data_IF_867478278787
#
_entry.id   IF_867478278787
#
_cell.length_a   1.000
_cell.length_b   1.000
_cell.length_c   1.000
_cell.angle_alpha   90.00
_cell.angle_beta   90.00
_cell.angle_gamma   90.00
#
_symmetry.space_group_name_H-M   'P 1'
#
loop_
_entity.id
_entity.type
_entity.pdbx_description
1 polymer ?
#
# COMPACT_ATOMS: atom_id res chain seq x y z
N UNK A 1 -34.19 3.41 -36.95
CA UNK A 1 -32.94 4.16 -36.41
C UNK A 1 -33.22 2.95 -34.80
N UNK A 2 -32.19 1.83 -35.28
CA UNK A 2 -32.06 1.31 -33.98
C UNK A 2 -30.64 0.35 -33.98
N UNK A 3 -29.90 0.81 -32.95
CA UNK A 3 -27.97 0.33 -33.18
C UNK A 3 -28.37 -1.06 -32.54
N UNK A 4 -27.38 -1.64 -33.42
CA UNK A 4 -27.10 -2.90 -33.42
C UNK A 4 -26.06 -3.12 -32.22
N UNK A 5 -26.07 -4.13 -31.03
CA UNK A 5 -25.15 -4.97 -30.11
C UNK A 5 -23.91 -5.48 -31.13
N UNK A 6 -22.91 -5.14 -30.81
CA UNK A 6 -21.96 -5.84 -31.26
C UNK A 6 -22.08 -7.12 -30.35
N UNK A 7 -21.36 -7.92 -30.89
CA UNK A 7 -21.10 -9.74 -30.49
C UNK A 7 -19.63 -10.02 -30.00
N UNK A 8 -19.20 -10.04 -28.57
CA UNK A 8 -17.88 -10.14 -28.61
C UNK A 8 -18.10 -11.57 -28.67
N UNK A 9 -16.65 -12.85 -28.42
CA UNK A 9 -17.06 -13.76 -28.74
C UNK A 9 -16.87 -14.85 -27.55
N UNK A 10 -17.63 -15.64 -27.43
CA UNK A 10 -17.63 -16.69 -26.68
C UNK A 10 -16.84 -17.37 -26.11
N UNK A 11 -15.88 -17.02 -25.29
CA UNK A 11 -14.76 -18.39 -24.36
C UNK A 11 -15.50 -19.00 -23.94
N UNK A 12 -14.92 -20.14 -23.99
CA UNK A 12 -16.08 -21.59 -23.38
C UNK A 12 -15.86 -21.24 -21.94
N UNK A 13 -16.35 -21.69 -20.85
CA UNK A 13 -16.29 -22.08 -19.30
C UNK A 13 -15.50 -23.16 -19.16
N UNK A 14 -14.33 -22.72 -18.17
CA UNK A 14 -13.92 -23.79 -17.06
C UNK A 14 -14.34 -24.22 -16.62
N UNK A 15 -14.63 -25.71 -16.61
CA UNK A 15 -15.29 -26.84 -16.54
C UNK A 15 -14.31 -26.57 -14.96
N UNK A 16 -15.16 -26.21 -13.90
CA UNK A 16 -14.71 -26.46 -12.38
C UNK A 16 -15.08 -27.60 -11.44
N UNK A 17 -14.07 -28.80 -10.79
CA UNK A 17 -13.96 -29.91 -10.70
C UNK A 17 -15.28 -30.37 -9.82
N UNK A 18 -15.72 -29.21 -8.79
CA UNK A 18 -16.15 -28.71 -7.79
C UNK A 18 -17.01 -27.80 -7.39
N UNK A 19 -17.96 -28.28 -6.53
CA UNK A 19 -18.74 -26.21 -5.90
C UNK A 19 -17.56 -26.09 -5.29
N UNK A 20 -16.42 -26.42 -4.23
CA UNK A 20 -15.96 -26.05 -3.43
C UNK A 20 -14.61 -24.90 -4.40
N UNK A 21 -14.09 -25.67 -5.60
CA UNK A 21 -13.01 -25.09 -6.69
C UNK A 21 -14.12 -23.75 -7.06
N UNK A 22 -15.54 -23.76 -7.47
CA UNK A 22 -16.05 -22.76 -8.19
C UNK A 22 -16.79 -21.27 -7.39
N UNK A 23 -16.96 -21.97 -5.64
CA UNK A 23 -16.91 -21.29 -4.40
C UNK A 23 -15.38 -20.29 -4.08
N UNK A 24 -14.29 -21.27 -4.58
CA UNK A 24 -12.78 -20.51 -4.58
C UNK A 24 -12.74 -19.57 -5.57
N UNK A 25 -13.17 -20.00 -6.66
CA UNK A 25 -12.84 -19.33 -7.94
C UNK A 25 -14.09 -17.95 -8.10
N UNK A 26 -14.81 -18.07 -7.66
CA UNK A 26 -16.64 -17.31 -6.85
C UNK A 26 -15.81 -16.11 -6.71
N UNK A 27 -15.21 -16.54 -5.67
CA UNK A 27 -14.70 -15.94 -4.26
C UNK A 27 -13.22 -14.59 -5.09
N UNK A 28 -12.65 -15.29 -5.89
CA UNK A 28 -11.48 -15.09 -6.90
C UNK A 28 -11.97 -14.09 -7.99
N UNK A 29 -13.63 -14.31 -7.91
CA UNK A 29 -13.81 -13.33 -9.38
C UNK A 29 -14.66 -11.93 -9.27
N UNK A 30 -15.21 -12.05 -7.36
CA UNK A 30 -16.52 -11.22 -6.92
C UNK A 30 -15.79 -9.43 -6.38
N UNK A 31 -14.19 -9.65 -6.18
CA UNK A 31 -13.69 -8.37 -5.42
C UNK A 31 -13.35 -7.63 -6.49
N UNK A 32 -13.87 -7.80 -7.49
CA UNK A 32 -13.57 -6.37 -8.87
C UNK A 32 -14.41 -4.89 -7.99
N UNK A 33 -15.29 -5.47 -7.75
CA UNK A 33 -16.61 -3.82 -7.49
C UNK A 33 -16.65 -3.29 -5.90
N UNK A 34 -15.47 -3.89 -4.92
CA UNK A 34 -15.15 -3.36 -3.97
C UNK A 34 -14.43 -2.28 -3.98
N UNK A 35 -13.05 -2.32 -4.64
CA UNK A 35 -11.81 -1.69 -4.64
C UNK A 35 -11.95 0.06 -4.49
N UNK A 36 -13.59 0.19 -5.91
CA UNK A 36 -13.75 1.08 -6.19
C UNK A 36 -14.76 1.99 -4.98
N UNK A 37 -15.17 0.75 -4.19
CA UNK A 37 -15.95 1.23 -3.02
C UNK A 37 -14.91 1.82 -1.65
N UNK A 38 -14.02 1.51 -1.67
CA UNK A 38 -12.85 1.54 -0.79
C UNK A 38 -12.08 2.81 -0.95
N UNK A 39 -12.46 3.53 -2.38
CA UNK A 39 -11.98 5.27 -2.70
C UNK A 39 -12.94 6.18 -2.25
N UNK A 40 -13.92 5.56 -1.18
CA UNK A 40 -14.62 6.23 -0.60
C UNK A 40 -14.74 6.23 1.33
N UNK A 41 -13.54 5.47 1.62
CA UNK A 41 -13.18 5.22 3.24
C UNK A 41 -12.14 6.24 4.06
N UNK A 42 -11.73 7.05 2.85
CA UNK A 42 -11.24 8.42 3.80
C UNK A 42 -11.67 8.95 3.33
N UNK A 43 -13.05 9.55 4.44
CA UNK A 43 -13.60 10.82 4.52
C UNK A 43 -12.12 11.89 4.57
N UNK A 44 -12.25 12.95 3.45
CA UNK A 44 -11.71 13.76 3.06
C UNK A 44 -11.15 15.16 3.78
N UNK A 45 -11.63 14.55 5.28
CA UNK A 45 -11.35 15.29 6.56
C UNK A 45 -9.95 15.09 7.06
N UNK A 46 -9.02 16.10 7.65
CA UNK A 46 -8.19 16.22 8.30
C UNK A 46 -8.38 15.11 9.66
N UNK A 47 -9.52 15.59 10.15
CA UNK A 47 -9.76 15.03 11.36
C UNK A 47 -10.20 13.17 10.88
N UNK A 48 -10.41 13.07 10.10
CA UNK A 48 -10.58 11.33 9.41
C UNK A 48 -8.66 10.97 9.59
N UNK A 49 -7.96 11.38 8.62
CA UNK A 49 -6.58 11.18 8.70
C UNK A 49 -6.14 11.16 9.78
N UNK A 50 -6.36 12.03 10.09
CA UNK A 50 -5.51 12.57 12.12
C UNK A 50 -6.01 11.33 12.51
N UNK A 51 -7.28 10.74 12.78
CA UNK A 51 -7.43 9.40 13.84
C UNK A 51 -6.88 7.96 13.07
N UNK A 52 -6.85 8.08 11.48
CA UNK A 52 -5.95 6.86 11.15
C UNK A 52 -4.41 6.74 11.92
N UNK A 53 -3.95 8.08 11.63
CA UNK A 53 -2.27 8.13 12.07
C UNK A 53 -2.69 7.85 13.60
N UNK A 54 -3.39 7.94 14.39
CA UNK A 54 -3.28 7.57 15.87
C UNK A 54 -3.38 6.25 15.75
N UNK A 55 -4.12 5.80 15.00
CA UNK A 55 -4.91 4.12 15.24
C UNK A 55 -3.48 3.16 14.05
N UNK A 56 -2.51 4.02 12.98
CA UNK A 56 -1.67 3.42 12.82
C UNK A 56 -0.25 3.49 13.95
N UNK A 57 -0.35 4.23 14.70
CA UNK A 57 1.23 4.28 15.52
C UNK A 57 0.28 3.66 16.57
N UNK A 58 -0.86 3.20 17.22
CA UNK A 58 -1.70 2.29 18.30
C UNK A 58 -1.01 0.65 17.92
N UNK A 59 -1.43 0.72 16.57
CA UNK A 59 -1.27 -0.83 15.97
C UNK A 59 0.57 -0.99 16.22
N UNK A 60 1.13 -0.49 15.31
CA UNK A 60 2.15 -0.52 15.30
C UNK A 60 3.33 -0.56 16.48
N UNK A 61 2.58 0.30 17.58
CA UNK A 61 3.50 0.22 19.00
C UNK A 61 3.32 -0.92 19.53
N UNK A 62 1.77 -1.79 19.32
CA UNK A 62 1.21 -3.07 19.63
C UNK A 62 2.16 -4.11 19.04
N UNK A 63 2.86 -3.71 18.11
CA UNK A 63 3.74 -5.47 17.03
C UNK A 63 2.34 -6.01 16.63
N UNK A 64 0.98 -5.33 15.96
CA UNK A 64 0.17 -5.87 15.75
C UNK A 64 0.35 -5.79 13.87
N UNK A 65 -0.24 -6.78 13.51
CA UNK A 65 -0.39 -7.57 12.24
C UNK A 65 0.87 -7.20 11.22
N UNK A 66 0.93 -7.63 9.91
CA UNK A 66 1.68 -7.63 8.84
C UNK A 66 1.52 -6.07 8.39
N UNK A 67 2.94 -5.31 8.10
CA UNK A 67 2.89 -4.34 7.20
C UNK A 67 3.41 -4.67 5.78
N UNK A 68 2.89 -4.19 5.12
CA UNK A 68 4.02 -4.13 3.63
C UNK A 68 3.23 -3.08 2.76
N UNK A 69 4.55 -2.54 2.37
CA UNK A 69 4.47 -1.27 1.47
C UNK A 69 4.33 -1.78 0.27
N UNK A 70 4.20 -1.11 -0.83
CA UNK A 70 3.82 -2.04 -2.27
C UNK A 70 4.29 -0.75 -3.31
N UNK A 71 4.74 -1.18 -4.18
CA UNK A 71 5.04 0.26 -5.65
C UNK A 71 5.02 -0.87 -6.82
N UNK A 72 4.45 0.15 -7.49
CA UNK A 72 4.18 -0.20 -9.28
C UNK A 72 5.19 0.24 -10.56
N UNK A 73 6.03 0.15 -11.11
CA UNK A 73 6.42 0.89 -12.21
C UNK A 73 5.72 0.91 -13.13
N UNK A 74 5.16 1.64 -14.55
CA UNK A 74 4.63 1.77 -15.33
C UNK A 74 5.57 2.11 -16.21
N UNK A 75 5.59 1.77 -17.86
CA UNK A 75 6.15 2.73 -18.48
C UNK A 75 5.76 3.73 -19.18
N UNK A 76 6.68 4.99 -18.35
CA UNK A 76 6.45 6.50 -18.73
C UNK A 76 5.58 7.22 -20.19
N UNK A 77 5.62 6.55 -21.36
CA UNK A 77 5.08 6.87 -22.38
C UNK A 77 3.35 6.53 -22.19
N UNK A 78 2.90 5.91 -21.87
CA UNK A 78 1.46 5.60 -21.86
C UNK A 78 0.59 5.18 -20.88
N UNK A 79 1.62 4.33 -20.43
CA UNK A 79 1.35 3.92 -18.71
C UNK A 79 0.51 2.31 -19.11
N UNK A 80 1.18 1.61 -19.94
CA UNK A 80 -0.12 0.86 -20.77
C UNK A 80 0.61 -0.89 -20.38
N UNK A 81 1.59 -0.32 -19.61
CA UNK A 81 2.58 -1.88 -19.35
C UNK A 81 3.19 -1.71 -17.97
N UNK A 82 2.88 -2.72 -16.69
CA UNK A 82 3.84 -2.77 -15.97
C UNK A 82 5.15 -3.10 -15.92
N UNK A 83 6.61 -2.74 -15.66
CA UNK A 83 7.32 -2.97 -15.87
C UNK A 83 8.68 -3.53 -14.18
N UNK A 84 7.93 -3.11 -13.17
CA UNK A 84 8.31 -3.40 -11.83
C UNK A 84 7.64 -3.60 -10.79
N UNK A 85 7.84 -4.49 -9.72
CA UNK A 85 6.57 -4.45 -8.50
C UNK A 85 7.74 -4.38 -7.72
N UNK A 86 7.37 -3.50 -6.44
CA UNK A 86 8.95 -3.64 -5.25
C UNK A 86 7.63 -4.18 -4.01
N UNK A 87 8.12 -4.33 -3.25
CA UNK A 87 7.30 -4.76 -1.70
C UNK A 87 8.71 -4.83 -0.92
N UNK A 88 8.27 -4.15 0.35
CA UNK A 88 8.69 -4.31 1.58
C UNK A 88 7.56 -4.47 2.99
N UNK A 89 8.22 -5.20 3.69
CA UNK A 89 7.55 -5.90 4.78
C UNK A 89 7.86 -6.02 6.18
N UNK A 90 7.24 -5.60 7.00
CA UNK A 90 7.69 -6.10 8.47
C UNK A 90 6.36 -6.62 9.12
N UNK A 91 6.96 -7.11 10.19
CA UNK A 91 6.04 -8.13 10.99
C UNK A 91 6.77 -8.40 12.15
N UNK A 92 6.14 -8.86 13.13
CA UNK A 92 7.02 -9.46 14.39
C UNK A 92 6.58 -11.44 14.98
N UNK A 93 7.28 -11.46 15.30
CA UNK A 93 7.31 -13.44 15.77
C UNK A 93 8.71 -13.25 16.48
N UNK A 94 8.22 -13.75 17.47
CA UNK A 94 8.92 -14.49 18.67
C UNK A 94 9.22 -12.68 19.35
N UNK A 95 8.39 -12.04 19.32
CA UNK A 95 9.06 -10.46 19.68
C UNK A 95 10.03 -9.63 18.85
N UNK A 96 10.44 -10.51 18.12
CA UNK A 96 11.59 -9.63 16.93
C UNK A 96 10.76 -9.29 15.74
N UNK A 97 10.88 -8.00 15.30
CA UNK A 97 11.12 -7.27 14.07
C UNK A 97 11.69 -8.24 13.02
N UNK A 98 10.44 -8.97 12.28
CA UNK A 98 11.41 -9.50 10.90
C UNK A 98 11.10 -8.42 9.51
N UNK A 99 11.78 -8.41 8.85
CA UNK A 99 11.65 -7.86 7.46
C UNK A 99 12.07 -8.75 6.32
N UNK A 100 11.29 -8.36 5.43
CA UNK A 100 11.56 -8.86 4.05
C UNK A 100 11.03 -7.87 3.07
N UNK A 101 11.58 -8.09 1.76
CA UNK A 101 11.99 -6.96 0.85
C UNK A 101 12.11 -7.86 -0.54
N UNK A 102 11.86 -7.51 -1.64
CA UNK A 102 11.67 -8.06 -2.98
C UNK A 102 11.55 -6.81 -4.40
N UNK A 103 12.29 -7.53 -5.34
CA UNK A 103 11.74 -6.30 -6.34
C UNK A 103 11.66 -7.25 -7.55
N UNK A 104 11.02 -7.41 -8.07
CA UNK A 104 10.28 -8.03 -9.43
C UNK A 104 10.34 -7.07 -10.74
N UNK A 105 11.04 -7.46 -11.85
CA UNK A 105 10.95 -7.07 -13.26
C UNK A 105 10.51 -7.69 -14.13
N UNK A 106 9.69 -6.94 -14.75
CA UNK A 106 9.12 -7.87 -15.71
C UNK A 106 9.49 -7.80 -17.40
N UNK A 107 10.34 -9.10 -17.65
CA UNK A 107 10.61 -10.10 -18.58
C UNK A 107 10.30 -8.92 -19.64
N UNK A 108 9.15 -9.46 -20.05
CA UNK A 108 8.60 -8.73 -21.72
C UNK A 108 8.45 -7.05 -21.95
N UNK A 109 8.81 -6.42 -20.25
CA UNK A 109 8.51 -4.76 -20.16
C UNK A 109 10.57 -4.70 -19.89
N UNK A 110 11.20 -5.58 -19.77
CA UNK A 110 12.94 -4.95 -19.25
C UNK A 110 13.02 -3.60 -20.06
N UNK A 111 12.60 -3.50 -21.34
CA UNK A 111 13.20 -2.19 -22.11
C UNK A 111 12.33 -1.02 -22.31
N UNK A 112 11.42 -1.17 -21.07
CA UNK A 112 10.63 -0.16 -20.78
C UNK A 112 10.76 0.33 -19.32
N UNK A 113 11.80 0.23 -18.56
CA UNK A 113 12.14 0.64 -17.28
C UNK A 113 12.91 1.95 -17.29
N UNK A 114 12.40 2.43 -16.08
CA UNK A 114 13.12 3.90 -16.01
C UNK A 114 13.90 3.60 -15.26
N UNK A 115 13.40 2.78 -13.74
CA UNK A 115 14.51 2.52 -12.84
C UNK A 115 15.59 1.34 -12.96
N UNK A 116 17.31 1.35 -12.92
CA UNK A 116 18.13 0.37 -13.03
C UNK A 116 18.86 -0.19 -11.78
N UNK A 117 18.60 0.32 -10.69
CA UNK A 117 19.37 0.41 -9.90
C UNK A 117 18.60 -0.01 -8.61
N UNK A 118 18.36 -1.27 -7.95
CA UNK A 118 17.74 -2.18 -6.33
C UNK A 118 18.83 -1.94 -5.55
N UNK A 119 18.99 -0.75 -4.25
CA UNK A 119 19.28 -1.07 -3.57
C UNK A 119 20.03 -2.62 -2.13
N UNK A 120 18.73 -3.29 -2.34
CA UNK A 120 18.43 -3.74 -1.56
C UNK A 120 18.37 -5.49 -1.41
N UNK A 121 19.36 -5.76 -2.85
CA UNK A 121 20.02 -7.03 -2.97
C UNK A 121 19.40 -7.25 -4.60
N UNK A 122 18.94 -8.01 -5.10
CA UNK A 122 18.97 -8.40 -6.90
C UNK A 122 17.28 -8.73 -7.05
N UNK A 123 17.36 -7.97 -7.96
CA UNK A 123 16.07 -7.74 -8.58
C UNK A 123 15.69 -9.12 -9.13
N UNK A 124 14.48 -10.07 -8.94
CA UNK A 124 13.92 -11.32 -9.58
C UNK A 124 13.42 -10.76 -11.12
N UNK A 125 13.29 -11.59 -12.05
CA UNK A 125 13.28 -11.37 -13.76
C UNK A 125 11.52 -12.28 -13.24
N UNK A 126 10.62 -12.06 -13.75
CA UNK A 126 9.40 -12.87 -13.85
C UNK A 126 8.14 -12.50 -15.13
N UNK A 127 8.11 -13.06 -15.86
CA UNK A 127 6.75 -12.97 -16.81
C UNK A 127 5.88 -12.45 -16.70
N UNK A 128 4.97 -12.04 -17.26
CA UNK A 128 4.10 -11.02 -17.53
C UNK A 128 2.61 -12.58 -16.52
N UNK A 129 2.95 -13.83 -17.32
CA UNK A 129 2.02 -14.75 -16.93
C UNK A 129 2.21 -15.00 -15.20
N UNK A 130 3.33 -14.69 -15.07
CA UNK A 130 3.39 -15.37 -13.70
C UNK A 130 3.30 -14.18 -12.84
N UNK A 131 3.40 -12.41 -13.27
CA UNK A 131 3.14 -11.42 -12.43
C UNK A 131 1.96 -11.55 -11.20
N UNK A 132 0.95 -12.02 -11.74
CA UNK A 132 -0.15 -12.03 -10.96
C UNK A 132 -0.05 -13.00 -10.13
N UNK A 133 -0.02 -14.33 -10.28
CA UNK A 133 0.43 -15.41 -9.09
C UNK A 133 1.52 -15.39 -8.02
N UNK A 134 2.45 -14.52 -8.66
CA UNK A 134 3.35 -14.35 -7.56
C UNK A 134 2.76 -13.38 -6.70
N UNK A 135 2.63 -12.21 -6.98
CA UNK A 135 1.82 -11.10 -5.99
C UNK A 135 0.62 -11.82 -5.43
N UNK A 136 0.13 -12.25 -5.79
CA UNK A 136 -1.64 -13.39 -4.92
C UNK A 136 -0.70 -13.76 -3.99
N UNK A 137 0.46 -14.98 -4.32
CA UNK A 137 1.16 -15.62 -3.41
C UNK A 137 1.71 -14.98 -2.80
N UNK A 138 2.65 -14.17 -2.72
CA UNK A 138 3.25 -13.04 -1.61
C UNK A 138 1.99 -12.63 -0.85
N UNK A 139 1.05 -11.79 -0.81
CA UNK A 139 0.10 -11.12 0.06
C UNK A 139 -0.65 -12.35 0.76
N UNK A 140 -1.04 -13.59 -0.19
CA UNK A 140 -1.32 -15.39 0.87
C UNK A 140 -0.63 -14.93 1.85
N UNK A 141 0.81 -15.29 1.35
CA UNK A 141 1.88 -15.59 2.53
C UNK A 141 1.78 -14.68 3.58
N UNK A 142 2.15 -13.33 3.48
CA UNK A 142 1.61 -12.43 3.81
C UNK A 142 0.60 -12.20 5.43
N UNK A 143 -0.48 -12.60 4.60
CA UNK A 143 -2.02 -12.65 5.33
C UNK A 143 -2.30 -14.02 6.23
N UNK A 144 -0.98 -14.86 5.74
CA UNK A 144 -0.67 -16.38 6.76
C UNK A 144 -0.50 -16.36 7.94
N UNK A 145 0.77 -15.27 7.90
CA UNK A 145 1.87 -14.92 9.10
C UNK A 145 1.11 -13.89 10.49
N UNK A 146 1.12 -15.11 11.55
CA UNK A 146 0.50 -14.59 12.79
C UNK A 146 -0.66 -14.87 13.52
N UNK A 147 -0.84 -14.45 14.83
CA UNK A 147 -1.90 -15.01 15.60
C UNK A 147 -3.14 -14.64 15.14
N UNK A 148 -2.61 -13.59 14.49
CA UNK A 148 -3.62 -12.19 14.15
C UNK A 148 -3.73 -11.99 12.23
N UNK A 149 -5.15 -12.34 11.50
CA UNK A 149 -4.76 -12.49 10.12
C UNK A 149 -4.96 -10.96 9.44
N UNK A 150 -4.11 -9.97 10.40
CA UNK A 150 -4.13 -8.29 9.77
C UNK A 150 -3.30 -8.20 8.96
N UNK A 151 -3.55 -7.65 7.10
CA UNK A 151 -2.59 -7.43 6.68
C UNK A 151 -2.92 -5.74 6.14
N UNK A 152 -1.73 -4.82 6.54
CA UNK A 152 -1.50 -3.94 6.32
C UNK A 152 -1.00 -2.74 5.01
N UNK A 153 -1.60 -3.14 3.87
CA UNK A 153 -0.87 -2.54 2.39
C UNK A 153 -0.74 -1.15 2.80
N UNK A 154 0.48 -1.05 2.62
CA UNK A 154 0.83 0.75 2.44
C UNK A 154 1.31 0.75 1.17
N UNK A 155 1.14 2.26 0.50
CA UNK A 155 0.89 2.64 -0.83
C UNK A 155 1.46 4.27 -0.05
N UNK A 156 2.44 4.76 -1.59
CA UNK A 156 2.58 5.96 -1.41
C UNK A 156 1.28 6.96 -1.36
N UNK A 157 0.67 6.95 -2.47
CA UNK A 157 -0.54 6.84 -3.40
C UNK A 157 -1.25 5.45 -3.90
N UNK A 158 -2.19 5.44 -3.12
CA UNK A 158 -3.21 4.12 -3.76
C UNK A 158 -3.76 4.62 -4.92
N UNK A 159 -4.15 5.73 -5.43
CA UNK A 159 -5.01 5.82 -6.49
C UNK A 159 -3.79 6.21 -7.82
N UNK A 160 -2.37 6.15 -7.79
CA UNK A 160 -1.58 6.16 -8.42
C UNK A 160 -1.01 4.73 -8.88
N UNK A 161 -1.08 4.01 -7.49
CA UNK A 161 -0.31 2.56 -7.72
C UNK A 161 -1.52 1.68 -8.11
N UNK A 162 -2.45 1.87 -7.76
CA UNK A 162 -3.31 0.83 -8.16
C UNK A 162 -4.61 1.56 -9.17
N UNK A 163 -3.98 1.88 -10.60
CA UNK A 163 -4.57 2.16 -11.71
C UNK A 163 -4.82 0.69 -12.87
N UNK A 164 -4.05 0.11 -12.63
CA UNK A 164 -4.05 -1.16 -13.48
C UNK A 164 -5.29 -2.23 -12.27
N UNK A 165 -5.49 -2.96 -13.33
CA UNK A 165 -6.21 -4.23 -12.78
C UNK A 165 -5.47 -5.40 -12.13
N UNK A 166 -5.22 -4.60 -10.96
CA UNK A 166 -4.28 -5.22 -9.99
C UNK A 166 -4.85 -6.43 -9.03
N UNK A 167 -3.80 -7.54 -9.21
CA UNK A 167 -5.00 -8.63 -8.76
C UNK A 167 -5.33 -9.01 -7.19
N UNK A 168 -5.18 -7.64 -6.47
CA UNK A 168 -5.66 -7.82 -5.24
C UNK A 168 -7.24 -7.68 -5.24
N UNK A 169 -7.70 -9.10 -5.54
CA UNK A 169 -9.46 -9.45 -5.20
C UNK A 169 -9.56 -9.49 -3.67
N UNK A 170 -9.32 -8.49 -2.98
CA UNK A 170 -9.28 -8.54 -1.56
C UNK A 170 -10.27 -7.65 -0.86
N UNK A 171 -11.49 -7.82 -0.19
CA UNK A 171 -12.39 -6.81 0.73
C UNK A 171 -11.22 -5.92 1.29
N UNK A 172 -10.85 -4.96 1.02
CA UNK A 172 -10.13 -3.40 1.71
C UNK A 172 -11.24 -3.44 2.63
N UNK A 173 -11.14 -3.61 4.52
CA UNK A 173 -11.52 -2.74 5.11
C UNK A 173 -11.36 -0.99 5.43
N UNK A 174 -12.27 -0.43 5.58
CA UNK A 174 -11.88 0.82 6.59
C UNK A 174 -11.00 0.10 8.01
N UNK A 175 -10.02 0.95 7.94
CA UNK A 175 -9.40 1.01 9.72
C UNK A 175 -11.06 1.45 10.52
N UNK A 176 -10.66 0.45 11.28
CA UNK A 176 -11.90 1.12 12.87
C UNK A 176 -11.20 0.65 13.85
N UNK A 177 -11.57 1.36 15.15
CA UNK A 177 -10.79 1.15 16.28
C UNK A 177 -10.92 -0.28 16.88
N UNK A 178 -12.21 -0.77 16.91
CA UNK A 178 -12.51 -2.30 17.15
C UNK A 178 -11.33 -3.03 16.17
N UNK A 179 -10.70 -3.71 17.09
CA UNK A 179 -9.49 -5.08 16.49
C UNK A 179 -10.72 -6.08 15.70
N UNK A 180 -10.31 -5.98 14.30
CA UNK A 180 -11.08 -7.36 13.62
C UNK A 180 -9.49 -8.12 14.10
N UNK A 181 -10.43 -9.88 14.27
CA UNK A 181 -9.07 -10.51 13.76
C UNK A 181 -8.32 -10.92 12.63
N UNK A 182 -9.00 -10.50 11.78
CA UNK A 182 -8.59 -10.68 10.32
C UNK A 182 -9.03 -9.57 9.36
N UNK A 183 -8.29 -9.13 8.83
CA UNK A 183 -8.73 -7.83 7.13
C UNK A 183 -7.23 -7.61 6.62
N UNK A 184 -7.71 -7.12 5.30
CA UNK A 184 -6.78 -6.52 4.54
C UNK A 184 -6.97 -4.92 4.63
N UNK A 185 -6.19 -4.01 4.99
CA UNK A 185 -6.63 -2.76 4.86
C UNK A 185 -5.82 -1.92 3.93
N UNK A 186 -5.66 -0.69 3.85
CA UNK A 186 -5.37 -0.05 2.41
C UNK A 186 -4.59 1.19 3.54
N UNK A 187 -3.50 1.59 3.33
CA UNK A 187 -3.06 2.55 3.75
C UNK A 187 -2.73 3.70 2.82
N UNK A 188 -2.72 4.90 3.00
CA UNK A 188 -2.27 6.48 2.15
C UNK A 188 -1.41 6.98 3.29
N UNK A 189 0.49 6.68 2.61
CA UNK A 189 1.07 7.36 3.74
C UNK A 189 1.20 8.85 2.91
N UNK A 190 0.74 9.41 2.23
CA UNK A 190 0.40 10.94 1.59
C UNK A 190 -0.86 11.56 2.59
N UNK A 191 -1.74 10.46 2.87
CA UNK A 191 -2.91 10.96 3.88
C UNK A 191 -2.63 11.05 5.05
N UNK A 192 -1.64 10.23 5.46
CA UNK A 192 -1.05 10.15 6.95
C UNK A 192 0.00 11.49 6.74
N UNK A 193 0.78 11.28 5.86
CA UNK A 193 1.79 12.60 6.22
C UNK A 193 1.12 13.74 5.98
N UNK A 194 0.09 14.12 5.52
CA UNK A 194 -0.84 15.21 5.52
C UNK A 194 -1.40 15.43 6.56
N UNK A 195 -2.05 14.33 7.16
CA UNK A 195 -2.45 14.27 9.05
C UNK A 195 -1.45 14.89 9.22
N UNK A 196 -0.11 14.52 9.36
CA UNK A 196 1.11 15.21 10.24
C UNK A 196 1.15 16.31 9.69
N UNK A 197 1.38 17.18 9.07
CA UNK A 197 1.70 18.52 8.82
C UNK A 197 0.49 19.18 8.66
N UNK A 198 -0.90 18.83 8.95
CA UNK A 198 -2.37 19.98 9.19
C UNK A 198 -2.73 20.16 7.59
N UNK A 199 -2.25 19.73 6.66
CA UNK A 199 -2.60 19.75 5.31
C UNK A 199 -3.68 18.62 4.73
N UNK A 200 -4.22 19.21 3.89
CA UNK A 200 -5.73 18.70 3.72
C UNK A 200 -6.00 18.52 1.96
N UNK A 201 -4.87 18.98 1.33
CA UNK A 201 -5.15 18.86 -0.40
C UNK A 201 -3.84 19.36 -0.76
N UNK A 202 -2.84 18.88 -0.10
CA UNK A 202 -1.06 18.76 -0.76
C UNK A 202 -1.24 17.12 -0.95
N UNK A 203 -0.51 16.84 -2.00
CA UNK A 203 0.03 15.49 -2.54
C UNK A 203 1.89 15.85 -2.60
N UNK A 204 2.30 15.12 -1.07
CA UNK A 204 3.55 15.44 -1.44
C UNK A 204 4.25 14.44 -2.10
N UNK A 205 5.24 14.52 -2.79
CA UNK A 205 6.11 13.05 -3.65
C UNK A 205 6.48 12.39 -2.55
N UNK A 206 7.23 11.18 -2.64
CA UNK A 206 8.14 9.94 -1.64
C UNK A 206 8.80 10.87 -1.15
N UNK A 207 9.83 11.26 -1.65
CA UNK A 207 11.27 11.79 -1.90
C UNK A 207 10.80 13.07 -1.13
N UNK A 208 9.94 14.06 -1.22
CA UNK A 208 9.75 14.57 0.01
C UNK A 208 9.09 14.93 0.91
N UNK A 209 8.56 13.46 1.03
CA UNK A 209 8.10 13.36 2.60
C UNK A 209 9.33 12.43 3.49
N UNK A 210 9.63 11.75 2.82
CA UNK A 210 11.28 11.18 3.50
C UNK A 210 12.11 12.42 3.94
N UNK A 211 12.46 13.50 3.02
CA UNK A 211 13.29 14.02 3.45
C UNK A 211 12.86 15.13 4.61
N UNK A 212 11.39 15.33 4.82
CA UNK A 212 10.39 16.44 5.82
C UNK A 212 10.71 15.43 6.84
N UNK A 213 11.08 13.89 7.07
CA UNK A 213 11.00 12.94 8.18
C UNK A 213 12.40 12.90 8.09
N UNK A 214 13.57 13.06 7.94
CA UNK A 214 14.80 12.71 7.83
C UNK A 214 15.36 11.94 7.42
N UNK A 215 14.60 11.24 6.56
CA UNK A 215 14.87 10.10 5.88
C UNK A 215 16.04 10.43 4.64
N UNK A 216 17.04 10.11 4.26
CA UNK A 216 17.46 9.77 3.04
C UNK A 216 17.62 9.01 1.59
N UNK A 217 17.54 9.23 0.46
CA UNK A 217 17.09 8.08 -0.23
C UNK A 217 17.62 8.38 -1.35
N UNK A 218 17.29 7.46 -2.06
CA UNK A 218 18.63 6.82 -3.32
C UNK A 218 18.28 6.06 -4.14
N UNK A 219 17.88 6.68 -5.64
CA UNK A 219 17.74 5.77 -7.14
C UNK A 219 15.87 5.46 -6.89
N UNK A 220 15.36 6.50 -6.07
CA UNK A 220 13.75 6.55 -6.72
C UNK A 220 13.57 6.51 -8.14
N UNK A 221 12.24 6.13 -8.22
CA UNK A 221 11.62 5.50 -9.70
C UNK A 221 12.24 4.11 -9.68
N UNK A 222 12.17 3.00 -8.42
CA UNK A 222 12.64 1.80 -8.66
C UNK A 222 11.56 1.30 -7.88
N UNK A 223 10.71 0.70 -8.28
CA UNK A 223 9.47 -0.27 -7.58
C UNK A 223 10.02 -0.55 -6.17
N UNK A 224 11.32 -1.48 -6.01
CA UNK A 224 11.84 -1.93 -4.94
C UNK A 224 12.07 -0.96 -3.88
N UNK A 225 12.79 0.29 -4.32
CA UNK A 225 13.69 1.09 -3.44
C UNK A 225 12.39 1.88 -3.15
N UNK A 226 11.47 2.08 -3.74
CA UNK A 226 10.55 2.79 -3.21
C UNK A 226 8.97 2.60 -2.81
N UNK A 227 8.75 1.57 -2.52
CA UNK A 227 8.06 0.41 -1.56
C UNK A 227 9.38 0.08 -0.53
N UNK A 228 10.32 0.33 -0.03
CA UNK A 228 11.18 0.72 1.47
C UNK A 228 10.89 1.53 1.63
N UNK A 229 11.54 2.94 0.94
CA UNK A 229 11.25 4.11 1.97
C UNK A 229 9.81 4.34 1.90
N UNK A 230 9.04 4.08 1.25
CA UNK A 230 6.91 3.80 1.67
C UNK A 230 7.06 3.17 3.06
N UNK A 231 7.41 2.16 3.18
CA UNK A 231 7.36 1.50 4.76
C UNK A 231 8.34 2.21 5.83
N UNK A 232 9.22 2.58 5.27
CA UNK A 232 10.22 3.24 6.07
C UNK A 232 9.77 5.27 6.49
N UNK A 233 8.80 5.25 5.57
CA UNK A 233 8.08 6.82 5.93
C UNK A 233 7.21 6.13 7.05
N UNK A 234 6.48 5.22 6.43
CA UNK A 234 5.43 5.23 7.62
C UNK A 234 5.86 4.57 9.04
N UNK A 235 7.19 3.69 9.11
CA UNK A 235 7.34 3.39 10.22
C UNK A 235 7.82 4.73 11.59
N UNK A 236 8.70 5.62 10.25
CA UNK A 236 9.13 6.72 11.07
C UNK A 236 8.03 7.77 11.62
N UNK A 237 7.27 7.75 10.85
CA UNK A 237 5.71 8.53 11.40
C UNK A 237 5.13 7.42 12.31
N UNK A 238 4.91 6.34 12.59
CA UNK A 238 4.24 5.32 13.37
C UNK A 238 5.17 5.64 14.77
N UNK A 239 6.71 5.44 14.76
CA UNK A 239 7.39 5.37 15.72
C UNK A 239 7.16 6.64 16.84
N UNK A 240 7.41 7.84 16.19
CA UNK A 240 7.18 9.38 16.72
C UNK A 240 6.39 9.37 18.02
N UNK A 241 5.59 8.80 18.10
CA UNK A 241 4.43 8.81 19.17
C UNK A 241 2.93 9.50 18.48
N UNK A 242 2.37 9.98 19.39
CA UNK A 242 1.15 10.63 19.07
C UNK A 242 1.40 12.07 18.10
N UNK A 243 0.43 11.85 17.78
CA UNK A 243 0.12 13.00 16.25
C UNK A 243 0.72 14.23 16.64
N UNK A 244 0.00 14.96 17.49
CA UNK A 244 0.76 16.28 18.30
C UNK A 244 2.14 16.29 18.58
N UNK A 245 2.39 15.94 18.98
CA UNK A 245 4.19 15.22 20.24
C UNK A 245 4.85 15.05 18.71
N UNK A 246 4.61 14.58 18.01
CA UNK A 246 5.51 14.56 17.02
C UNK A 246 5.72 16.37 15.99
N UNK A 247 4.16 16.85 15.79
CA UNK A 247 4.64 18.00 14.92
C UNK A 247 5.67 19.41 15.90
N UNK A 248 5.17 19.27 17.88
CA UNK A 248 6.38 19.87 18.55
C UNK A 248 7.43 19.58 18.06
N UNK A 249 8.06 18.26 18.44
CA UNK A 249 8.85 17.74 17.89
C UNK A 249 9.40 17.95 16.98
N UNK A 250 9.12 18.07 15.40
CA UNK A 250 9.55 18.04 14.39
C UNK A 250 9.53 19.40 13.81
N UNK A 251 8.48 20.74 14.41
CA UNK A 251 8.40 21.64 13.73
C UNK A 251 8.13 22.51 14.80
N UNK A 252 8.67 23.06 15.93
CA UNK A 252 8.41 23.63 17.35
C UNK A 252 8.21 24.98 16.87
N UNK A 253 8.89 26.01 15.84
CA UNK A 253 8.50 27.16 15.86
C UNK A 253 6.86 26.95 14.75
N UNK A 254 6.41 25.91 13.92
CA UNK A 254 5.40 26.18 13.01
C UNK A 254 4.19 27.26 13.75
N UNK A 255 3.67 28.04 13.36
CA UNK A 255 2.46 28.64 13.70
C UNK A 255 1.49 27.58 14.46
N UNK A 256 1.36 26.06 14.21
CA UNK A 256 0.30 25.04 14.53
C UNK A 256 0.90 24.66 15.89
N UNK A 257 2.19 24.70 16.10
CA UNK A 257 2.61 24.41 17.73
C UNK A 257 1.95 25.18 18.57
N UNK A 258 1.82 26.65 18.58
CA UNK A 258 0.77 27.50 19.60
C UNK A 258 -0.15 27.51 19.90
N UNK A 259 -1.12 26.29 19.80
CA UNK A 259 -2.18 25.76 19.95
C UNK A 259 -2.45 25.02 21.16
N UNK A 260 -1.33 24.66 22.07
CA UNK A 260 -1.46 24.22 22.87
C UNK A 260 -0.85 24.77 24.05
N UNK A 261 -1.36 26.12 24.05
CA UNK A 261 -1.61 26.74 25.33
C UNK A 261 -3.05 26.87 25.99
N UNK A 262 -3.54 25.73 26.68
CA UNK A 262 -5.34 26.15 27.02
C UNK A 262 -5.02 26.90 28.54
N UNK A 263 -5.57 28.11 28.81
CA UNK A 263 -4.98 28.83 30.00
C UNK A 263 -5.84 27.81 31.14
N UNK A 264 -5.14 27.88 32.05
CA UNK A 264 -5.13 27.23 33.25
C UNK A 264 -6.74 26.46 33.77
#
# INVERSE_FOLDING_TARGET
MRLRRAILPEVLPAVHPNKQALRKALKVRLAFSFFFAAQRGFDASLSSRCRAFERVCKFWAANIGVWCALDFEEWVEDHSAITEFGYSSIHWSDGAEVKDLGHFTVWENRMKRNGKHYSFGTSEEITNDEFKAKIADLLSGLQAHGPILLLFLVFHNPNQDIKLESPMDASVQELRDTMSSSGIFILDNVALFGALMKESYRMHRLGQVCIQLGIETEYLHNAGNDAFYTLLALREMALGGLLESQRESRWPDSPTALLVQLPD
#
